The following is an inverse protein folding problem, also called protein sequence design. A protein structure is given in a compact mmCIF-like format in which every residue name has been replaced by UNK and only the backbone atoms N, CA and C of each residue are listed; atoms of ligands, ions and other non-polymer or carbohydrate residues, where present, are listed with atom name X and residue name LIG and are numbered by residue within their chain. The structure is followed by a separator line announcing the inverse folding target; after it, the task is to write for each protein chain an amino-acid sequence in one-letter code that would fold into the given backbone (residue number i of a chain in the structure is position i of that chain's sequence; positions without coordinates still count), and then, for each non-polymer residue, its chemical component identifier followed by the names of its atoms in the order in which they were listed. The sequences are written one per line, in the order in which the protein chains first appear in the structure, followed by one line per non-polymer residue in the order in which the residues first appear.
data_IF_158847054607
#
_entry.id   IF_158847054607
#
_cell.length_a   1.000
_cell.length_b   1.000
_cell.length_c   1.000
_cell.angle_alpha   90.00
_cell.angle_beta   90.00
_cell.angle_gamma   90.00
#
_symmetry.space_group_name_H-M   'P 1'
#
loop_
_entity.id
_entity.type
_entity.pdbx_description
1 polymer ?
#
# COMPACT_ATOMS: atom_id res chain seq x y z
N UNK A 1 -15.28 -14.62 -11.56
CA UNK A 1 -15.34 -13.60 -10.82
C UNK A 1 -16.51 -14.31 -10.16
N UNK A 2 -16.19 -13.67 -8.62
CA UNK A 2 -17.19 -13.75 -7.77
C UNK A 2 -18.29 -12.32 -8.07
N UNK A 3 -19.36 -12.50 -7.67
CA UNK A 3 -20.57 -11.62 -7.88
C UNK A 3 -20.20 -10.31 -6.91
N UNK A 4 -19.83 -10.57 -5.43
CA UNK A 4 -19.45 -9.38 -4.55
C UNK A 4 -17.78 -8.79 -5.12
N UNK A 5 -16.86 -9.08 -5.55
CA UNK A 5 -15.69 -8.66 -5.94
C UNK A 5 -16.06 -8.09 -7.09
N UNK A 6 -17.07 -8.44 -7.84
CA UNK A 6 -17.24 -7.61 -9.38
C UNK A 6 -18.28 -6.18 -8.66
N UNK A 7 -19.56 -6.32 -7.90
CA UNK A 7 -20.22 -5.43 -7.36
C UNK A 7 -18.86 -4.53 -7.03
N UNK A 8 -17.54 -4.52 -6.05
CA UNK A 8 -16.63 -3.79 -5.79
C UNK A 8 -16.14 -3.01 -6.58
N UNK A 9 -16.02 -3.67 -7.50
CA UNK A 9 -14.75 -3.05 -8.80
C UNK A 9 -15.95 -2.11 -9.77
N UNK A 10 -17.16 -2.53 -9.93
CA UNK A 10 -18.61 -1.85 -10.29
C UNK A 10 -18.32 -0.35 -9.46
N UNK A 11 -18.39 -0.52 -8.02
CA UNK A 11 -18.43 0.63 -7.32
C UNK A 11 -17.46 1.73 -7.31
N UNK A 12 -16.57 1.43 -8.21
CA UNK A 12 -15.23 1.72 -8.25
C UNK A 12 -14.28 1.68 -7.49
N UNK A 13 -14.29 0.50 -6.80
CA UNK A 13 -12.95 0.16 -5.58
C UNK A 13 -12.11 -0.74 -6.60
N UNK A 14 -10.85 -0.15 -7.08
CA UNK A 14 -9.62 -1.26 -7.43
C UNK A 14 -9.38 -2.07 -6.19
N UNK A 15 -8.98 -3.70 -6.38
CA UNK A 15 -8.79 -4.76 -5.64
C UNK A 15 -7.50 -4.94 -5.90
N UNK A 16 -6.36 -5.18 -5.25
CA UNK A 16 -5.07 -5.17 -5.49
C UNK A 16 -4.86 -6.42 -4.09
N UNK A 17 -3.97 -7.36 -3.94
CA UNK A 17 -3.73 -8.66 -3.38
C UNK A 17 -2.35 -7.66 -2.55
N UNK A 18 -2.47 -7.78 -1.18
CA UNK A 18 -1.16 -7.75 -0.49
C UNK A 18 -0.56 -8.86 -0.43
N UNK A 19 0.14 -9.53 -1.78
CA UNK A 19 1.01 -10.50 -1.85
C UNK A 19 1.98 -11.14 -2.81
N UNK A 20 3.22 -11.06 -3.19
CA UNK A 20 3.45 -12.01 -3.71
C UNK A 20 4.24 -12.72 -3.67
N UNK A 21 4.43 -13.74 -4.48
CA UNK A 21 5.76 -14.95 -4.45
C UNK A 21 5.86 -15.35 -5.48
N UNK A 22 7.11 -15.99 -6.10
CA UNK A 22 7.71 -16.69 -6.90
C UNK A 22 6.37 -17.85 -7.61
N UNK A 23 6.55 -18.76 -6.23
CA UNK A 23 5.25 -19.65 -6.52
C UNK A 23 3.83 -19.44 -6.99
N UNK A 24 3.39 -18.26 -6.57
CA UNK A 24 1.94 -17.38 -7.66
C UNK A 24 2.20 -17.10 -8.58
N UNK A 25 3.63 -16.78 -8.97
CA UNK A 25 4.05 -16.48 -10.57
C UNK A 25 4.07 -17.77 -11.80
N UNK A 26 4.74 -18.63 -10.77
CA UNK A 26 5.12 -19.83 -11.56
C UNK A 26 4.05 -21.22 -11.68
N UNK A 27 2.94 -21.09 -10.39
CA UNK A 27 2.20 -21.87 -11.08
C UNK A 27 0.70 -21.08 -11.69
N UNK A 28 0.43 -19.50 -11.99
CA UNK A 28 -0.07 -19.32 -12.72
C UNK A 28 -1.71 -18.61 -11.67
N UNK A 29 -1.33 -18.92 -10.20
CA UNK A 29 -2.16 -18.55 -9.03
C UNK A 29 -2.42 -16.69 -9.56
N UNK A 30 -1.65 -15.64 -9.83
CA UNK A 30 -1.39 -14.53 -9.71
C UNK A 30 -2.44 -14.35 -11.21
N UNK A 31 -2.68 -15.30 -12.32
CA UNK A 31 -3.10 -14.54 -13.18
C UNK A 31 -4.66 -15.19 -13.31
N UNK A 32 -4.81 -16.33 -12.85
CA UNK A 32 -6.20 -16.81 -11.60
C UNK A 32 -6.51 -15.76 -11.13
N UNK A 33 -6.43 -14.93 -10.13
CA UNK A 33 -6.70 -14.13 -9.49
C UNK A 33 -7.60 -12.86 -10.40
N UNK A 34 -6.98 -12.53 -10.70
CA UNK A 34 -7.22 -11.56 -12.09
C UNK A 34 -8.64 -11.42 -12.71
N UNK A 35 -8.44 -13.31 -13.31
CA UNK A 35 -10.12 -12.98 -13.68
C UNK A 35 -10.82 -14.09 -12.73
N UNK A 36 -10.67 -14.72 -11.86
CA UNK A 36 -11.41 -14.68 -10.87
C UNK A 36 -11.83 -14.33 -9.78
N UNK A 37 -11.08 -12.94 -9.07
CA UNK A 37 -11.36 -12.04 -8.23
C UNK A 37 -11.23 -11.05 -8.32
N UNK A 38 -11.26 -10.20 -9.72
CA UNK A 38 -11.59 -8.95 -10.25
C UNK A 38 -9.99 -8.34 -9.49
N UNK A 39 -9.02 -9.00 -9.39
CA UNK A 39 -7.12 -8.70 -8.83
C UNK A 39 -6.79 -7.75 -9.57
N UNK A 40 -6.68 -6.73 -9.37
CA UNK A 40 -6.00 -5.39 -10.51
C UNK A 40 -4.77 -4.60 -10.30
N UNK A 41 -4.23 -5.60 -9.26
CA UNK A 41 -2.91 -5.15 -8.78
C UNK A 41 -2.13 -5.91 -7.17
N UNK A 42 -0.60 -5.55 -7.17
CA UNK A 42 -0.26 -6.26 -5.95
C UNK A 42 0.01 -5.45 -5.26
N UNK A 43 0.78 -4.92 -3.92
CA UNK A 43 1.73 -4.73 -3.04
C UNK A 43 2.71 -5.61 -2.33
N UNK A 44 4.09 -5.56 -2.42
CA UNK A 44 4.60 -6.41 -1.77
C UNK A 44 5.09 -5.53 -0.55
N UNK A 45 5.91 -5.98 0.46
CA UNK A 45 6.68 -5.59 1.83
C UNK A 45 7.70 -6.69 2.69
N UNK A 46 8.60 -6.23 3.09
CA UNK A 46 9.64 -7.05 3.58
C UNK A 46 9.32 -8.36 3.71
N UNK A 47 7.98 -8.56 4.95
CA UNK A 47 7.55 -9.47 5.43
C UNK A 47 6.88 -10.72 4.38
N UNK A 48 6.65 -9.87 3.67
CA UNK A 48 5.72 -11.18 2.49
C UNK A 48 6.53 -11.48 1.82
N UNK A 49 7.93 -11.31 1.33
CA UNK A 49 9.45 -11.76 0.95
C UNK A 49 10.21 -12.41 1.66
N UNK A 50 9.86 -12.33 2.99
CA UNK A 50 10.62 -13.42 4.06
C UNK A 50 10.11 -14.25 4.05
N UNK A 51 8.83 -14.50 4.04
CA UNK A 51 7.51 -15.46 4.04
C UNK A 51 7.59 -16.52 2.45
N UNK A 52 8.05 -15.76 1.54
CA UNK A 52 8.09 -16.20 0.05
C UNK A 52 9.68 -17.18 -0.09
N UNK A 53 10.46 -16.60 0.46
CA UNK A 53 12.28 -16.90 0.44
C UNK A 53 12.02 -17.96 1.43
N UNK A 54 11.66 -17.84 2.57
CA UNK A 54 12.00 -19.47 3.46
C UNK A 54 11.30 -20.12 2.90
N UNK A 55 10.40 -20.33 2.72
CA UNK A 55 9.56 -21.55 1.78
C UNK A 55 10.58 -22.12 0.50
N UNK A 56 11.58 -21.34 -0.02
CA UNK A 56 12.73 -22.18 -0.42
C UNK A 56 12.97 -22.71 -1.63
N UNK A 57 12.10 -23.88 -2.18
CA UNK A 57 12.02 -24.30 -3.40
C UNK A 57 11.81 -23.60 -4.68
N UNK A 58 10.85 -22.46 -4.95
CA UNK A 58 10.63 -22.03 -5.95
C UNK A 58 12.18 -20.70 -6.12
N UNK A 59 12.73 -20.45 -4.87
CA UNK A 59 14.04 -19.77 -5.51
C UNK A 59 15.47 -20.30 -5.53
N UNK A 60 15.61 -21.79 -4.98
CA UNK A 60 16.80 -22.45 -5.16
C UNK A 60 17.73 -22.07 -6.10
N UNK A 61 17.39 -22.07 -7.34
CA UNK A 61 18.16 -22.30 -9.01
C UNK A 61 18.93 -20.68 -8.42
N UNK A 62 17.83 -19.64 -8.39
CA UNK A 62 18.87 -18.08 -8.40
C UNK A 62 19.96 -18.10 -7.05
N UNK A 63 19.19 -18.80 -6.27
CA UNK A 63 20.21 -18.22 -4.74
C UNK A 63 21.69 -19.26 -5.26
N UNK A 64 21.67 -20.41 -5.91
CA UNK A 64 22.97 -20.86 -6.89
C UNK A 64 23.62 -19.99 -7.60
N UNK A 65 23.00 -19.88 -8.39
CA UNK A 65 23.33 -18.76 -9.03
C UNK A 65 24.34 -17.57 -8.89
N UNK A 66 23.33 -17.01 -8.03
CA UNK A 66 23.62 -15.68 -6.77
C UNK A 66 24.92 -16.15 -6.15
N UNK A 67 24.97 -17.07 -5.51
CA UNK A 67 26.21 -17.79 -4.54
C UNK A 67 27.42 -17.93 -5.76
N UNK A 68 27.04 -18.74 -6.40
CA UNK A 68 28.43 -18.87 -7.32
C UNK A 68 28.99 -17.80 -7.81
N UNK A 69 27.70 -16.47 -8.34
CA UNK A 69 28.43 -15.53 -8.77
C UNK A 69 29.21 -14.18 -7.50
N UNK A 70 28.99 -14.78 -6.04
CA UNK A 70 29.31 -14.17 -5.23
C UNK A 70 28.74 -12.98 -4.35
N UNK A 71 27.57 -12.98 -4.80
CA UNK A 71 26.72 -12.00 -4.49
C UNK A 71 26.65 -11.64 -3.03
N UNK A 72 26.45 -10.55 -2.74
CA UNK A 72 26.38 -10.43 -1.34
C UNK A 72 24.68 -10.61 -0.59
N UNK A 73 24.28 -10.51 0.16
CA UNK A 73 22.85 -10.98 0.77
C UNK A 73 21.92 -9.91 0.33
N UNK A 74 22.12 -8.52 0.16
CA UNK A 74 21.88 -8.02 -0.07
C UNK A 74 21.60 -7.37 -2.19
N UNK A 75 22.56 -7.86 -2.69
CA UNK A 75 22.45 -8.00 -4.22
C UNK A 75 21.72 -9.04 -4.52
N UNK A 76 21.34 -10.33 -3.47
CA UNK A 76 20.70 -11.24 -3.81
C UNK A 76 19.36 -11.01 -3.32
N UNK A 77 18.89 -10.21 -2.36
CA UNK A 77 17.57 -9.55 -1.62
C UNK A 77 16.87 -8.69 -2.88
N UNK A 78 17.66 -7.79 -3.53
CA UNK A 78 17.38 -6.68 -4.52
C UNK A 78 17.09 -7.59 -5.80
N UNK A 79 18.50 -8.20 -6.04
CA UNK A 79 17.69 -9.77 -7.36
C UNK A 79 16.55 -10.09 -7.19
N UNK A 80 16.48 -10.71 -6.25
CA UNK A 80 15.39 -11.92 -6.24
C UNK A 80 13.93 -10.97 -6.26
N UNK A 81 13.73 -9.71 -5.47
CA UNK A 81 12.50 -9.69 -5.38
C UNK A 81 12.51 -8.45 -6.43
N UNK A 82 13.26 -8.17 -6.83
CA UNK A 82 13.09 -7.14 -8.62
C UNK A 82 12.62 -7.83 -9.58
N UNK A 83 12.95 -9.09 -9.85
CA UNK A 83 12.75 -10.47 -10.61
C UNK A 83 11.41 -10.50 -10.95
N UNK A 84 11.20 -11.00 -9.77
CA UNK A 84 9.97 -11.37 -8.90
C UNK A 84 8.71 -10.43 -9.25
N UNK A 85 8.52 -9.05 -8.87
CA UNK A 85 8.14 -7.35 -9.10
C UNK A 85 8.13 -7.54 -10.69
N UNK A 86 9.18 -7.74 -11.40
CA UNK A 86 9.51 -7.53 -12.59
C UNK A 86 8.45 -8.57 -13.55
N UNK A 87 8.33 -9.98 -13.15
CA UNK A 87 7.36 -10.49 -13.92
C UNK A 87 6.39 -10.60 -13.74
N UNK A 88 5.67 -10.15 -12.28
CA UNK A 88 3.91 -9.56 -11.61
C UNK A 88 3.85 -8.11 -12.34
N UNK A 89 4.53 -7.64 -13.07
CA UNK A 89 4.43 -6.45 -14.01
C UNK A 89 4.05 -7.04 -15.29
N UNK A 90 4.90 -8.00 -15.67
CA UNK A 90 4.45 -8.44 -16.89
C UNK A 90 2.87 -9.56 -17.09
N UNK A 91 2.70 -9.86 -15.70
CA UNK A 91 1.28 -10.49 -15.56
C UNK A 91 0.45 -9.42 -15.84
N UNK A 92 0.53 -8.13 -15.12
CA UNK A 92 -0.51 -7.30 -14.80
C UNK A 92 -0.56 -6.32 -16.43
N UNK A 93 0.69 -6.44 -16.97
CA UNK A 93 0.73 -5.40 -18.17
C UNK A 93 -0.85 -5.18 -19.29
N UNK A 94 -1.48 -6.37 -19.24
CA UNK A 94 -2.47 -6.07 -20.07
C UNK A 94 -3.98 -4.91 -19.35
N UNK A 95 -3.56 -5.66 -17.80
CA UNK A 95 -4.59 -4.83 -16.96
C UNK A 95 -4.07 -2.78 -17.10
N UNK A 96 -2.98 -3.24 -16.71
CA UNK A 96 -2.40 -1.14 -16.66
C UNK A 96 -2.44 -0.64 -18.06
N UNK A 97 -2.37 -1.20 -19.59
CA UNK A 97 -2.95 -0.62 -20.34
C UNK A 97 -4.72 -0.38 -20.92
N UNK A 98 -5.23 -1.59 -19.95
CA UNK A 98 -7.00 -1.51 -20.17
C UNK A 98 -7.63 -0.42 -19.28
N UNK A 99 -6.47 0.00 -18.40
CA UNK A 99 -6.98 1.55 -16.79
C UNK A 99 -6.11 2.15 -17.30
N UNK A 100 -5.59 2.74 -18.67
CA UNK A 100 -4.84 3.93 -18.86
C UNK A 100 -3.49 4.30 -17.44
N UNK A 101 -3.58 3.22 -17.39
CA UNK A 101 -1.77 3.19 -16.16
C UNK A 101 -2.69 2.77 -14.77
N UNK A 102 -4.07 3.57 -14.02
CA UNK A 102 -4.13 3.53 -13.07
C UNK A 102 -4.22 2.07 -12.60
N UNK A 103 -4.52 1.09 -12.37
CA UNK A 103 -4.38 -0.18 -12.19
C UNK A 103 -3.37 -1.02 -13.10
N UNK A 104 -3.18 -1.98 -12.64
CA UNK A 104 -2.12 -3.56 -13.37
C UNK A 104 -0.72 -3.00 -12.41
N UNK A 105 -0.67 -2.49 -11.25
CA UNK A 105 0.54 -1.88 -10.63
C UNK A 105 1.06 -2.74 -9.56
N UNK A 106 2.22 -3.01 -9.63
CA UNK A 106 2.68 -3.95 -8.61
C UNK A 106 3.83 -2.80 -7.91
N UNK A 107 4.00 -2.60 -6.49
CA UNK A 107 4.73 -2.35 -5.79
C UNK A 107 5.91 -2.71 -5.06
N UNK A 108 7.13 -2.34 -5.30
CA UNK A 108 8.45 -2.74 -4.43
C UNK A 108 8.73 -1.79 -3.64
N UNK A 109 9.12 -2.08 -2.47
CA UNK A 109 9.34 -1.09 -1.44
C UNK A 109 11.09 -0.86 -1.20
N UNK A 110 11.18 0.41 -0.32
CA UNK A 110 12.52 0.76 -0.73
C UNK A 110 12.75 -0.19 0.96
N UNK A 111 14.37 0.15 1.35
CA UNK A 111 14.76 0.11 2.33
C UNK A 111 14.21 0.46 3.41
N UNK A 112 13.59 -0.26 4.78
CA UNK A 112 12.90 0.64 5.94
C UNK A 112 14.16 1.05 6.21
N UNK A 113 15.14 0.48 6.61
CA UNK A 113 16.67 1.77 7.44
C UNK A 113 16.60 2.84 6.71
N UNK A 114 16.22 3.53 5.35
CA UNK A 114 16.17 4.20 4.66
C UNK A 114 15.70 5.43 5.16
N UNK A 115 14.02 5.23 5.87
CA UNK A 115 13.29 6.01 6.19
C UNK A 115 13.59 7.32 6.90
N UNK A 116 15.12 7.77 7.55
CA UNK A 116 14.97 8.84 7.87
C UNK A 116 16.46 9.44 6.74
N UNK A 117 16.59 8.68 5.76
CA UNK A 117 17.65 9.04 4.47
C UNK A 117 16.95 9.45 3.41
N UNK A 118 16.65 11.04 2.91
CA UNK A 118 16.02 11.10 1.98
C UNK A 118 16.75 11.07 0.79
N UNK A 119 17.91 11.22 0.59
CA UNK A 119 18.99 11.39 -0.35
C UNK A 119 19.22 9.42 -0.95
N UNK A 120 19.76 8.85 0.05
CA UNK A 120 19.46 7.66 0.19
C UNK A 120 18.24 7.01 -0.29
N UNK A 121 16.89 7.28 0.15
CA UNK A 121 15.34 6.66 -0.48
C UNK A 121 15.33 7.19 -2.24
N UNK A 122 15.52 8.25 -1.95
CA UNK A 122 15.37 8.87 -3.70
C UNK A 122 16.63 8.15 -4.46
N UNK A 123 17.65 7.97 -4.22
CA UNK A 123 18.51 6.98 -5.14
C UNK A 123 17.88 5.52 -5.46
N UNK A 124 17.69 5.04 -3.92
CA UNK A 124 17.23 3.57 -4.27
C UNK A 124 15.86 3.35 -5.11
N UNK A 125 15.25 4.21 -4.77
CA UNK A 125 13.87 4.35 -5.72
C UNK A 125 13.89 4.37 -7.37
N UNK A 126 14.85 5.59 -7.45
CA UNK A 126 16.12 5.20 -9.06
C UNK A 126 16.17 4.17 -9.09
N UNK A 127 17.08 3.32 -8.40
CA UNK A 127 17.82 1.69 -8.87
C UNK A 127 16.57 1.27 -8.83
N UNK A 128 15.61 0.64 -7.95
CA UNK A 128 14.50 -0.57 -7.96
C UNK A 128 14.13 0.10 -9.17
N UNK A 129 13.32 1.14 -10.00
CA UNK A 129 12.62 1.49 -10.64
C UNK A 129 13.49 0.84 -12.47
N UNK A 130 15.06 1.29 -12.29
CA UNK A 130 15.52 0.76 -13.48
C UNK A 130 15.85 -0.66 -13.48
N UNK A 131 15.97 -1.15 -12.44
CA UNK A 131 16.17 -2.67 -12.19
C UNK A 131 15.14 -3.42 -12.27
N UNK A 132 13.86 -2.87 -12.06
CA UNK A 132 12.72 -3.32 -12.62
C UNK A 132 12.71 -3.30 -14.09
N UNK A 133 12.73 -2.04 -14.51
CA UNK A 133 12.59 -1.69 -15.95
C UNK A 133 11.28 -1.98 -16.69
N UNK A 134 10.02 -1.76 -15.85
CA UNK A 134 8.25 -1.76 -16.57
C UNK A 134 7.86 -0.46 -16.00
N UNK A 135 7.52 0.16 -16.99
CA UNK A 135 6.19 1.48 -16.81
C UNK A 135 5.28 1.09 -15.28
N UNK A 136 4.97 -0.34 -15.28
CA UNK A 136 3.75 -0.65 -14.37
C UNK A 136 4.21 -0.64 -13.06
N UNK A 137 5.62 -0.97 -12.93
CA UNK A 137 5.86 -0.88 -11.39
C UNK A 137 5.27 0.45 -10.41
N UNK A 138 5.48 0.31 -9.05
CA UNK A 138 5.79 1.72 -7.94
C UNK A 138 6.61 1.26 -7.40
N UNK A 139 7.41 2.46 -7.05
CA UNK A 139 8.27 2.53 -5.75
C UNK A 139 7.43 2.94 -4.42
N UNK A 140 7.46 2.24 -3.43
CA UNK A 140 6.88 2.16 -1.85
C UNK A 140 7.48 3.10 -1.39
N UNK A 141 7.40 3.96 -0.90
CA UNK A 141 8.07 5.06 0.21
C UNK A 141 7.30 5.13 1.24
N UNK A 142 8.10 4.54 2.68
CA UNK A 142 7.11 5.28 3.97
C UNK A 142 6.81 6.82 3.71
N UNK A 143 5.48 7.58 4.24
CA UNK A 143 5.45 8.55 4.71
C UNK A 143 5.50 9.23 5.85
N UNK A 144 6.68 8.66 6.24
CA UNK A 144 7.79 9.73 7.23
C UNK A 144 7.64 11.42 7.08
N UNK A 145 8.25 12.09 7.95
CA UNK A 145 8.12 13.74 8.09
C UNK A 145 9.28 13.73 7.20
N UNK A 146 10.93 12.60 6.62
CA UNK A 146 11.65 12.29 6.05
C UNK A 146 11.48 11.79 4.87
N UNK A 147 10.66 10.99 4.78
CA UNK A 147 10.05 10.30 3.51
C UNK A 147 9.15 11.32 2.13
N UNK A 148 8.86 12.33 2.93
CA UNK A 148 7.90 13.01 1.84
C UNK A 148 8.47 14.23 0.96
N UNK A 149 9.81 14.31 1.34
CA UNK A 149 10.88 14.57 0.21
C UNK A 149 11.19 13.92 -0.74
N UNK A 150 11.52 12.41 -0.63
CA UNK A 150 11.90 11.56 -1.23
C UNK A 150 10.77 11.22 -2.38
N UNK A 151 9.41 11.46 -1.82
CA UNK A 151 8.45 10.92 -2.52
C UNK A 151 7.84 12.26 -3.71
N UNK A 152 8.11 13.22 -3.27
CA UNK A 152 8.37 14.13 -4.33
C UNK A 152 9.30 14.25 -5.27
N UNK A 153 10.13 14.23 -4.69
CA UNK A 153 11.76 14.12 -6.04
C UNK A 153 11.34 12.53 -6.83
N UNK A 154 10.91 11.48 -6.21
CA UNK A 154 10.85 10.22 -7.47
C UNK A 154 9.88 10.38 -8.28
N UNK A 155 8.53 11.26 -7.53
CA UNK A 155 7.31 11.74 -8.43
C UNK A 155 7.87 12.85 -10.10
N UNK A 156 9.00 13.80 -9.25
CA UNK A 156 9.29 14.46 -9.98
C UNK A 156 10.64 14.06 -11.19
N UNK A 157 11.41 12.93 -10.97
CA UNK A 157 11.83 12.23 -11.51
C UNK A 157 10.79 11.50 -12.99
N UNK A 158 9.68 11.65 -12.64
CA UNK A 158 8.72 10.94 -13.73
C UNK A 158 8.31 9.50 -13.10
N UNK A 159 8.43 9.26 -11.47
CA UNK A 159 8.95 7.27 -11.48
C UNK A 159 7.16 7.69 -10.68
N UNK A 160 6.86 6.70 -10.97
CA UNK A 160 5.59 6.15 -9.93
C UNK A 160 5.67 5.68 -8.58
N UNK A 161 4.40 6.35 -7.59
CA UNK A 161 4.70 6.36 -5.90
C UNK A 161 3.97 5.51 -5.49
N UNK A 162 3.76 4.95 -4.74
CA UNK A 162 2.98 3.99 -3.55
C UNK A 162 3.29 4.62 -2.00
N UNK A 163 2.81 5.80 -1.41
CA UNK A 163 3.13 6.34 -0.33
C UNK A 163 2.75 4.85 0.60
N UNK A 164 3.15 4.90 1.80
CA UNK A 164 2.87 3.65 2.77
C UNK A 164 3.30 4.64 4.22
N UNK A 165 2.78 3.38 5.30
CA UNK A 165 2.80 3.88 6.18
C UNK A 165 2.01 5.42 6.84
N UNK A 166 1.05 6.10 6.01
CA UNK A 166 -0.19 6.90 6.17
C UNK A 166 -1.37 6.21 7.28
N UNK A 167 -0.98 7.19 8.61
CA UNK A 167 -2.22 6.83 9.50
C UNK A 167 -3.07 7.88 9.79
N UNK A 168 -2.74 9.26 9.61
CA UNK A 168 -3.41 9.81 9.89
C UNK A 168 -4.13 11.34 9.20
N UNK A 169 -4.73 11.76 9.05
CA UNK A 169 -5.43 12.69 8.49
C UNK A 169 -4.34 13.88 8.21
N UNK A 170 -3.73 14.28 8.78
CA UNK A 170 -2.75 15.26 9.10
C UNK A 170 -1.64 14.93 8.05
N UNK A 171 -0.89 13.91 8.39
CA UNK A 171 -0.15 12.88 7.48
C UNK A 171 -0.33 12.78 5.90
N UNK A 172 -2.01 12.48 5.99
CA UNK A 172 -2.20 12.17 4.50
C UNK A 172 -1.90 13.62 3.45
N UNK A 173 -2.81 14.58 4.05
CA UNK A 173 -2.40 16.20 3.72
C UNK A 173 -0.82 16.05 3.32
N UNK A 174 0.05 16.03 4.34
CA UNK A 174 1.72 15.96 3.74
C UNK A 174 1.78 15.22 2.45
N UNK A 175 1.14 14.03 2.80
CA UNK A 175 1.41 13.21 1.35
C UNK A 175 0.72 13.53 0.02
N UNK A 176 -0.41 14.21 0.46
CA UNK A 176 -1.06 15.44 -1.04
C UNK A 176 -0.10 16.51 -1.50
N UNK A 177 -0.03 17.13 -0.80
CA UNK A 177 0.84 18.22 -0.72
C UNK A 177 2.49 17.96 -1.21
N UNK A 178 2.91 17.04 -0.84
CA UNK A 178 4.17 16.09 -0.98
C UNK A 178 3.79 15.24 -2.97
N UNK A 179 2.90 14.84 -3.32
CA UNK A 179 2.69 14.56 -4.47
C UNK A 179 2.33 15.72 -5.69
N UNK A 180 1.33 16.75 -5.15
CA UNK A 180 1.32 18.33 -5.81
C UNK A 180 2.71 18.82 -6.41
N UNK A 181 3.13 18.70 -5.51
CA UNK A 181 4.90 19.28 -4.89
C UNK A 181 5.69 18.39 -6.47
N UNK A 182 5.75 17.20 -5.97
CA UNK A 182 6.31 16.35 -7.21
C UNK A 182 6.05 16.87 -8.69
N UNK A 183 4.72 16.74 -8.80
CA UNK A 183 3.74 17.06 -10.55
C UNK A 183 4.37 18.25 -10.77
N UNK A 184 3.96 19.24 -10.05
CA UNK A 184 4.75 20.49 -10.67
C UNK A 184 6.31 20.14 -10.78
N UNK A 185 6.77 19.89 -10.39
CA UNK A 185 8.54 19.76 -10.51
C UNK A 185 8.56 19.08 -11.82
N UNK A 186 7.92 17.59 -11.71
CA UNK A 186 7.90 17.12 -13.02
C UNK A 186 7.66 17.60 -14.22
N UNK A 187 6.38 18.58 -13.94
CA UNK A 187 6.10 19.27 -15.20
C UNK A 187 7.29 20.13 -16.32
N UNK A 188 8.02 21.28 -14.81
CA UNK A 188 8.72 22.08 -14.73
C UNK A 188 10.21 20.77 -15.92
N UNK A 189 10.31 19.72 -15.50
CA UNK A 189 11.16 18.94 -15.90
C UNK A 189 11.42 18.73 -17.52
N UNK A 190 9.99 18.44 -17.87
CA UNK A 190 9.46 18.35 -18.67
C UNK A 190 8.81 16.73 -19.09
N UNK A 191 8.96 16.09 -18.20
CA UNK A 191 7.76 15.01 -17.86
C UNK A 191 6.47 14.65 -18.05
N UNK A 192 6.43 13.70 -19.25
CA UNK A 192 4.33 13.47 -19.17
C UNK A 192 4.04 13.08 -18.15
N UNK A 193 3.02 14.33 -17.51
CA UNK A 193 2.05 14.28 -16.10
C UNK A 193 1.51 12.91 -16.24
N UNK A 194 0.90 12.09 -17.31
CA UNK A 194 -0.18 11.18 -17.75
C UNK A 194 0.76 10.00 -17.77
N UNK A 195 1.54 9.42 -17.11
CA UNK A 195 2.60 8.79 -17.14
C UNK A 195 2.83 8.43 -15.65
N UNK A 196 2.86 9.34 -14.54
CA UNK A 196 2.84 9.39 -13.69
C UNK A 196 1.64 8.84 -12.67
N UNK A 197 1.86 8.18 -11.98
CA UNK A 197 0.63 7.52 -10.89
C UNK A 197 1.46 7.57 -9.31
N UNK A 198 0.10 7.67 -8.83
CA UNK A 198 0.60 7.54 -7.57
C UNK A 198 -0.74 6.87 -6.50
N UNK A 199 -0.52 6.10 -5.70
CA UNK A 199 -1.82 6.08 -4.69
C UNK A 199 -1.29 6.13 -3.15
N UNK A 200 -2.17 6.25 -2.21
CA UNK A 200 -2.27 6.62 -0.58
C UNK A 200 -2.47 5.46 0.13
N UNK A 201 -1.27 4.48 0.83
CA UNK A 201 -1.28 3.85 1.67
C UNK A 201 -2.10 4.00 2.89
N UNK A 202 -3.41 4.19 3.18
CA UNK A 202 -4.10 4.74 4.44
C UNK A 202 -4.15 3.69 5.35
N UNK A 203 -3.62 3.36 6.56
CA UNK A 203 -3.98 2.10 7.26
C UNK A 203 -4.82 2.06 8.35
N UNK A 204 -5.52 1.35 7.82
CA UNK A 204 -7.34 0.53 8.56
C UNK A 204 -7.16 0.11 10.13
N UNK A 205 -7.09 -1.31 9.74
CA UNK A 205 -6.70 -2.00 11.02
C UNK A 205 -6.26 -1.77 11.99
N UNK A 206 -4.64 -1.25 11.63
CA UNK A 206 -3.71 -0.70 12.98
C UNK A 206 -4.44 0.22 13.68
N UNK A 207 -5.04 1.13 13.31
CA UNK A 207 -5.36 2.31 14.25
C UNK A 207 -6.74 1.61 15.14
N UNK A 208 -7.45 0.74 14.48
CA UNK A 208 -8.06 0.23 16.02
C UNK A 208 -8.04 -0.65 16.59
N UNK A 209 -6.67 -1.12 16.40
CA UNK A 209 -6.08 -2.15 17.32
C UNK A 209 -5.44 -1.59 18.39
N UNK A 210 -4.43 0.02 17.81
CA UNK A 210 -4.28 0.79 18.65
C UNK A 210 -5.35 1.44 19.93
N UNK A 211 -6.44 2.11 19.15
CA UNK A 211 -7.55 2.67 20.24
C UNK A 211 -7.83 1.66 20.74
N UNK A 212 -8.37 0.24 20.32
CA UNK A 212 -9.43 -0.36 20.70
C UNK A 212 -8.30 -0.98 22.50
N UNK A 213 -7.21 -0.98 22.43
CA UNK A 213 -6.24 -1.47 23.45
C UNK A 213 -6.31 -0.23 24.63
N UNK A 214 -6.44 1.54 24.30
CA UNK A 214 -6.55 2.34 24.81
C UNK A 214 -7.80 2.49 25.52
N UNK A 215 -9.04 2.33 24.78
CA UNK A 215 -10.14 2.01 25.40
C UNK A 215 -10.50 1.23 26.14
N UNK A 216 -10.19 0.00 26.01
CA UNK A 216 -10.63 -1.01 27.20
C UNK A 216 -9.36 -0.53 28.24
N UNK A 217 -8.34 -0.14 28.11
CA UNK A 217 -7.90 0.24 28.90
C UNK A 217 -8.55 1.41 29.76
N UNK A 218 -9.04 2.05 29.26
CA UNK A 218 -9.94 3.19 30.07
C UNK A 218 -11.34 3.16 30.73
N UNK A 219 -12.13 1.62 30.20
CA UNK A 219 -12.82 0.86 30.55
C UNK A 219 -14.18 1.85 30.75
N UNK A 220 -15.21 1.68 31.27
CA UNK A 220 -16.84 2.09 30.93
C UNK A 220 -17.15 2.24 30.32
N UNK A 221 -17.92 3.39 30.10
CA UNK A 221 -18.39 3.51 28.47
C UNK A 221 -17.00 3.41 27.24
N UNK A 222 -16.21 3.83 27.42
CA UNK A 222 -15.32 3.84 26.23
C UNK A 222 -15.23 2.59 25.41
N UNK A 223 -15.56 1.46 26.43
CA UNK A 223 -15.15 0.06 25.69
C UNK A 223 -16.22 -0.33 24.60
N UNK A 224 -17.28 0.67 24.60
CA UNK A 224 -18.52 0.71 23.60
C UNK A 224 -17.97 1.26 21.92
N UNK A 225 -16.85 2.08 21.96
CA UNK A 225 -15.95 2.72 20.83
C UNK A 225 -15.27 1.83 19.85
N UNK A 226 -15.52 0.57 20.74
CA UNK A 226 -14.21 -0.35 20.01
C UNK A 226 -14.67 -0.60 18.59
N UNK A 227 -13.67 -0.79 17.68
CA UNK A 227 -13.64 -1.47 16.58
C UNK A 227 -14.34 -0.41 15.46
N UNK A 228 -14.69 0.99 15.55
CA UNK A 228 -15.14 2.19 15.03
C UNK A 228 -14.15 2.77 14.85
N UNK A 229 -12.73 3.16 14.93
CA UNK A 229 -11.79 4.23 14.90
C UNK A 229 -11.19 4.32 13.36
N UNK A 230 -10.55 2.84 13.20
CA UNK A 230 -10.21 2.62 11.88
C UNK A 230 -11.21 3.11 10.37
N UNK A 231 -12.43 2.61 10.65
CA UNK A 231 -13.08 2.73 9.92
C UNK A 231 -13.49 4.08 9.71
N UNK A 232 -13.92 5.09 10.75
CA UNK A 232 -14.43 6.46 10.55
C UNK A 232 -12.74 7.30 10.48
N UNK A 233 -11.55 6.94 10.80
CA UNK A 233 -10.62 8.13 10.44
C UNK A 233 -10.02 7.68 8.71
N UNK A 234 -10.62 6.37 8.29
CA UNK A 234 -10.67 5.99 6.44
C UNK A 234 -11.37 6.57 6.25
N UNK A 235 -12.56 6.94 6.42
CA UNK A 235 -14.07 7.35 5.91
C UNK A 235 -13.49 8.91 5.90
N UNK A 236 -12.86 9.55 7.08
CA UNK A 236 -12.52 10.86 6.42
C UNK A 236 -11.29 11.26 6.22
N UNK A 237 -10.32 10.25 5.88
CA UNK A 237 -9.28 10.80 4.71
C UNK A 237 -9.65 10.49 3.26
N UNK A 238 -11.02 10.15 2.84
CA UNK A 238 -11.52 10.04 1.81
C UNK A 238 -12.00 11.87 1.71
N UNK A 239 -12.39 12.01 2.66
CA UNK A 239 -13.01 13.34 2.87
C UNK A 239 -11.81 14.59 2.66
N UNK A 240 -10.61 14.23 3.18
CA UNK A 240 -9.68 15.02 3.12
C UNK A 240 -9.30 14.72 1.37
N UNK A 241 -9.12 13.48 0.80
CA UNK A 241 -9.17 13.60 -0.27
C UNK A 241 -9.75 14.25 -1.81
N UNK A 242 -11.29 14.41 -0.84
CA UNK A 242 -12.22 15.08 -2.20
C UNK A 242 -12.11 16.66 -2.00
N UNK A 243 -11.50 17.26 -0.91
CA UNK A 243 -11.18 18.66 -0.45
C UNK A 243 -10.04 18.97 -1.12
N UNK A 244 -9.01 18.31 -1.14
CA UNK A 244 -7.80 18.56 -1.92
C UNK A 244 -7.43 18.81 -2.97
N UNK A 245 -8.04 17.67 -3.72
CA UNK A 245 -8.95 17.54 -5.46
C UNK A 245 -9.70 18.45 -5.96
N UNK A 246 -10.50 18.92 -5.26
CA UNK A 246 -11.32 20.12 -5.71
C UNK A 246 -10.62 21.42 -5.83
N UNK A 247 -9.33 21.57 -5.10
CA UNK A 247 -8.04 22.93 -5.13
C UNK A 247 -8.29 23.41 -6.63
N UNK A 248 -7.93 24.40 -6.79
CA UNK A 248 -7.32 25.40 -8.02
C UNK A 248 -5.71 24.65 -8.28
N UNK A 249 -5.11 24.59 -7.56
CA UNK A 249 -3.43 23.93 -7.42
C UNK A 249 -3.52 22.39 -8.28
N UNK A 250 -4.58 21.51 -7.62
CA UNK A 250 -5.25 20.51 -8.38
C UNK A 250 -5.38 20.35 -10.13
N UNK A 251 -6.71 21.55 -9.87
CA UNK A 251 -7.21 21.59 -11.00
C UNK A 251 -6.17 22.27 -12.25
N UNK A 252 -5.36 22.97 -12.08
CA UNK A 252 -3.58 23.17 -12.86
C UNK A 252 -2.91 21.83 -13.52
N UNK A 253 -3.01 21.35 -12.44
CA UNK A 253 -2.25 20.08 -12.80
C UNK A 253 -3.07 19.42 -14.14
N UNK A 254 -3.92 18.83 -13.49
CA UNK A 254 -5.14 18.09 -13.63
C UNK A 254 -5.06 18.36 -15.72
N UNK A 255 -5.03 19.74 -15.52
CA UNK A 255 -4.97 20.61 -17.34
C UNK A 255 -4.03 19.84 -17.91
N UNK A 256 -2.85 19.82 -17.26
CA UNK A 256 -1.57 19.51 -17.69
C UNK A 256 -1.39 17.86 -17.74
N UNK A 257 -2.68 17.13 -17.42
CA UNK A 257 -3.39 15.77 -17.79
C UNK A 257 -2.35 14.63 -16.75
N UNK A 258 -2.00 15.72 -15.13
CA UNK A 258 -2.05 14.42 -14.43
C UNK A 258 -3.27 13.75 -13.73
N UNK A 259 -2.62 12.55 -13.32
CA UNK A 259 -3.31 11.54 -12.78
C UNK A 259 -4.25 11.92 -11.08
N UNK A 260 -5.04 11.42 -10.80
CA UNK A 260 -5.06 11.71 -9.31
C UNK A 260 -4.52 10.63 -8.29
N UNK A 261 -3.81 10.85 -7.67
CA UNK A 261 -3.47 9.80 -6.67
C UNK A 261 -4.75 9.58 -6.09
N UNK A 262 -5.03 7.98 -5.73
CA UNK A 262 -6.53 7.67 -5.11
C UNK A 262 -5.79 7.15 -3.96
N UNK A 263 -7.19 7.14 -2.43
CA UNK A 263 -6.79 6.66 -1.34
C UNK A 263 -6.46 4.96 -1.67
N UNK A 264 -5.59 4.71 -0.86
CA UNK A 264 -5.63 2.88 -0.77
C UNK A 264 -5.24 2.34 0.32
N UNK A 265 -6.67 1.76 0.53
CA UNK A 265 -6.96 0.97 1.99
C UNK A 265 -6.06 0.12 2.27
N UNK A 266 -5.41 0.09 3.44
CA UNK A 266 -4.08 -0.63 3.14
C UNK A 266 -4.10 -1.77 5.00
N UNK A 267 -4.01 -2.47 5.27
CA UNK A 267 -4.26 -3.47 6.45
C UNK A 267 -5.48 -3.33 6.72
N UNK A 268 -6.50 -3.86 5.72
CA UNK A 268 -7.67 -4.49 5.59
C UNK A 268 -8.44 -5.32 6.11
N UNK A 269 -7.06 -6.31 6.75
CA UNK A 269 -7.27 -7.96 7.34
C UNK A 269 -8.18 -7.17 8.86
N UNK A 270 -9.24 -8.15 9.06
CA UNK A 270 -10.03 -7.87 10.87
C UNK A 270 -8.85 -8.11 11.29
N UNK A 271 -8.63 -7.94 12.67
CA UNK A 271 -7.92 -8.20 13.97
C UNK A 271 -8.47 -8.82 14.58
N UNK A 272 -10.19 -8.50 14.76
CA UNK A 272 -10.64 -9.04 15.88
C UNK A 272 -12.07 -9.56 15.83
N UNK A 273 -11.92 -11.04 15.69
CA UNK A 273 -12.78 -12.37 15.82
C UNK A 273 -14.19 -11.85 16.24
N UNK A 274 -14.75 -10.95 16.92
CA UNK A 274 -15.95 -10.45 17.05
C UNK A 274 -16.69 -9.51 16.06
N UNK A 275 -15.51 -8.92 15.11
CA UNK A 275 -16.31 -8.16 13.80
C UNK A 275 -16.25 -9.11 12.56
N UNK A 276 -17.05 -8.77 11.68
CA UNK A 276 -16.96 -9.25 10.15
C UNK A 276 -15.77 -9.15 9.42
N UNK A 277 -15.17 -10.48 9.35
CA UNK A 277 -13.71 -10.24 8.57
C UNK A 277 -13.58 -9.61 6.82
N UNK A 278 -15.09 -9.04 6.39
CA UNK A 278 -15.07 -8.18 5.18
C UNK A 278 -15.00 -6.65 5.75
N UNK A 279 -15.35 -6.63 7.01
CA UNK A 279 -15.99 -4.63 7.45
C UNK A 279 -14.88 -3.79 6.71
N UNK A 280 -13.40 -3.83 6.77
CA UNK A 280 -12.58 -3.04 6.14
C UNK A 280 -12.90 -2.81 4.83
N UNK A 281 -13.34 -3.41 4.05
CA UNK A 281 -13.69 -3.77 2.65
C UNK A 281 -15.00 -2.96 2.34
N UNK A 282 -16.23 -3.96 2.48
CA UNK A 282 -17.57 -3.46 2.69
C UNK A 282 -17.99 -1.80 3.49
N UNK A 283 -16.73 -1.62 4.59
CA UNK A 283 -17.33 -0.26 4.70
C UNK A 283 -16.47 0.76 4.63
N UNK A 284 -15.77 0.52 2.97
CA UNK A 284 -14.55 1.76 2.39
C UNK A 284 -14.67 1.47 1.11
N UNK A 285 -16.20 1.09 0.74
CA UNK A 285 -16.47 1.83 -0.48
C UNK A 285 -17.01 3.10 -1.01
N UNK A 286 -15.87 3.79 -2.20
CA UNK A 286 -16.35 4.83 -2.86
C UNK A 286 -15.24 5.02 -4.39
N UNK A 287 -15.89 5.60 -5.29
CA UNK A 287 -15.17 6.21 -6.21
C UNK A 287 -13.99 6.23 -6.18
N UNK A 288 -12.53 5.77 -7.34
CA UNK A 288 -11.36 6.27 -6.92
C UNK A 288 -10.54 6.04 -6.29
N UNK A 289 -11.03 4.70 -5.38
CA UNK A 289 -10.26 3.93 -4.28
C UNK A 289 -9.15 2.80 -4.58
N UNK A 290 -7.98 2.50 -3.59
CA UNK A 290 -8.02 0.64 -3.97
C UNK A 290 -8.12 0.20 -2.70
N UNK A 291 -8.14 -1.07 -2.72
CA UNK A 291 -8.05 -1.64 -1.77
C UNK A 291 -7.44 -2.75 -1.54
N UNK A 292 -5.81 -2.89 -0.98
CA UNK A 292 -5.23 -3.75 -0.39
C UNK A 292 -5.08 -4.97 0.11
N UNK A 293 -5.68 -6.06 -0.54
CA UNK A 293 -6.25 -7.15 0.71
C UNK A 293 -5.53 -8.14 0.56
N UNK A 294 -5.14 -8.29 2.18
CA UNK A 294 -4.26 -10.17 2.28
C UNK A 294 -5.68 -10.86 1.76
N UNK A 295 -5.03 -11.96 1.22
CA UNK A 295 -5.61 -13.33 0.44
C UNK A 295 -7.07 -13.77 1.63
N UNK A 296 -6.90 -13.98 2.34
CA UNK A 296 -7.75 -14.20 3.29
C UNK A 296 -8.80 -13.32 3.58
N UNK A 297 -8.74 -11.91 3.33
CA UNK A 297 -9.70 -10.92 2.93
C UNK A 297 -10.60 -11.00 2.08
N UNK A 298 -9.86 -11.18 0.66
CA UNK A 298 -10.65 -11.19 -0.68
C UNK A 298 -11.23 -12.53 -0.78
N UNK A 299 -10.87 -13.29 -0.09
CA UNK A 299 -11.62 -14.71 0.02
C UNK A 299 -12.62 -14.62 0.33
N UNK A 300 -12.36 -14.02 1.52
CA UNK A 300 -13.64 -13.71 2.71
C UNK A 300 -14.66 -12.76 1.56
N UNK A 301 -14.30 -11.54 0.74
CA UNK A 301 -15.29 -10.51 0.49
C UNK A 301 -15.94 -11.49 -0.79
N UNK A 302 -14.78 -12.56 -1.54
CA UNK A 302 -15.50 -13.26 -2.75
C UNK A 302 -16.75 -13.79 -2.40
N UNK A 303 -16.69 -14.62 -1.00
CA UNK A 303 -17.43 -15.38 -0.66
C UNK A 303 -18.74 -14.91 0.10
N UNK A 304 -18.25 -13.75 0.70
CA UNK A 304 -20.08 -13.50 1.24
C UNK A 304 -20.19 -11.39 1.54
N UNK A 305 -19.07 -10.98 0.84
CA UNK A 305 -18.55 -9.77 0.85
C UNK A 305 -20.13 -8.80 0.33
N UNK A 306 -21.05 -8.20 1.15
CA UNK A 306 -22.04 -7.36 0.65
C UNK A 306 -21.29 -6.04 -0.07
N UNK A 307 -21.46 -5.41 -0.43
CA UNK A 307 -21.09 -4.04 -1.29
C UNK A 307 -22.91 -3.64 -1.56
N UNK A 308 -22.78 -2.23 -1.00
CA UNK A 308 -24.16 -1.60 -1.07
C UNK A 308 -24.39 -0.15 -1.10
N UNK A 309 -23.19 0.00 -2.12
CA UNK A 309 -23.18 1.36 -2.80
C UNK A 309 -21.69 2.45 -2.07
N UNK A 310 -22.11 3.77 -2.51
CA UNK A 310 -21.05 4.08 -1.60
C UNK A 310 -21.42 4.42 0.06
N UNK A 311 -20.06 3.88 0.94
CA UNK A 311 -20.03 4.02 2.62
C UNK A 311 -19.35 4.59 2.98
N UNK A 312 -18.33 5.15 2.23
CA UNK A 312 -17.90 6.53 3.06
C UNK A 312 -19.07 8.15 2.83
N UNK A 313 -18.77 8.47 1.97
CA UNK A 313 -19.21 9.90 1.60
C UNK A 313 -20.79 9.96 2.62
N UNK A 314 -21.73 9.08 2.58
CA UNK A 314 -23.05 9.10 3.55
C UNK A 314 -22.25 9.10 5.03
N UNK A 315 -21.16 8.61 5.69
CA UNK A 315 -20.89 8.25 6.92
C UNK A 315 -19.89 9.35 7.41
N UNK A 316 -19.65 10.81 6.83
CA UNK A 316 -18.52 11.80 7.32
C UNK A 316 -18.94 12.31 8.74
N UNK A 317 -20.15 12.78 8.92
CA UNK A 317 -20.63 13.35 10.23
C UNK A 317 -20.70 12.28 11.63
N UNK A 318 -20.98 11.04 10.99
CA UNK A 318 -20.99 9.97 11.95
C UNK A 318 -19.44 10.07 12.36
N UNK A 319 -18.49 9.83 11.19
CA UNK A 319 -16.93 9.49 11.65
C UNK A 319 -16.44 10.56 12.23
N UNK A 320 -16.67 11.48 12.34
CA UNK A 320 -16.61 12.93 12.84
C UNK A 320 -17.03 12.83 14.71
N UNK A 321 -18.24 12.36 14.94
CA UNK A 321 -18.44 12.52 16.10
C UNK A 321 -18.06 10.27 16.80
N UNK A 322 -17.84 9.92 16.13
CA UNK A 322 -17.17 8.52 16.53
C UNK A 322 -15.56 9.05 17.62
N UNK A 323 -14.67 9.92 16.03
CA UNK A 323 -13.63 10.00 16.93
C UNK A 323 -13.74 11.36 17.86
N UNK A 324 -14.66 12.15 17.79
CA UNK A 324 -14.58 13.55 19.19
C UNK A 324 -15.02 12.31 20.16
N UNK A 325 -15.75 11.43 20.01
CA UNK A 325 -16.90 10.90 21.29
C UNK A 325 -15.30 9.87 22.02
N UNK A 326 -14.23 9.05 20.47
CA UNK A 326 -12.76 8.35 21.04
C UNK A 326 -12.04 9.72 21.82
N UNK A 327 -11.78 10.65 21.40
CA UNK A 327 -10.77 12.17 21.77
C UNK A 327 -10.99 12.20 23.21
N UNK A 328 -12.16 11.86 23.65
CA UNK A 328 -11.96 12.50 25.48
C UNK A 328 -11.40 11.39 26.13
N UNK A 329 -11.12 10.23 25.93
CA UNK A 329 -10.76 9.08 26.28
C UNK A 329 -9.42 8.68 25.78
N UNK A 330 -9.13 8.87 24.68
CA UNK A 330 -7.49 8.52 23.61
C UNK A 330 -6.96 9.45 22.92
N UNK A 331 -5.85 9.99 23.06
CA UNK A 331 -5.16 11.35 22.71
C UNK A 331 -4.75 10.81 20.83
N UNK A 332 -5.45 11.23 20.25
CA UNK A 332 -5.17 11.06 18.69
C UNK A 332 -3.65 11.23 18.14
N UNK A 333 -2.80 12.18 18.32
CA UNK A 333 -1.15 12.58 18.23
C UNK A 333 -0.52 11.16 19.12
N UNK A 334 -0.79 10.74 20.01
CA UNK A 334 0.12 10.07 20.95
C UNK A 334 0.18 8.50 20.38
N UNK A 335 -1.48 7.89 19.40
CA UNK A 335 -1.80 6.95 18.67
C UNK A 335 -0.97 7.02 17.81
N UNK A 336 -0.90 8.20 16.90
CA UNK A 336 -0.26 8.57 15.19
C UNK A 336 1.05 8.29 15.27
N UNK A 337 1.32 8.98 16.22
CA UNK A 337 3.17 8.83 16.81
C UNK A 337 3.60 7.37 17.46
N UNK A 338 3.03 6.87 18.31
CA UNK A 338 3.14 5.05 18.20
C UNK A 338 2.98 4.39 16.96
N UNK A 339 1.72 4.87 15.87
CA UNK A 339 2.02 4.04 15.04
C UNK A 339 2.74 4.24 13.55
N UNK A 340 3.72 5.15 13.48
CA UNK A 340 4.68 5.44 12.81
C UNK A 340 5.55 5.08 13.07
N UNK A 341 6.34 5.13 14.72
CA UNK A 341 6.84 4.43 15.50
C UNK A 341 7.25 2.83 15.13
N UNK A 342 6.29 2.44 15.32
CA UNK A 342 6.12 0.87 15.18
C UNK A 342 5.78 0.40 13.85
N UNK A 343 5.60 1.49 12.95
CA UNK A 343 5.28 0.96 11.68
C UNK A 343 6.80 0.88 11.23
N UNK A 344 7.77 1.57 11.27
CA UNK A 344 8.94 1.25 10.47
C UNK A 344 9.41 0.19 11.60
N UNK A 345 9.88 0.01 12.61
CA UNK A 345 10.15 -1.29 13.26
C UNK A 345 9.88 -2.01 13.12
N UNK A 346 8.43 -2.81 12.66
CA UNK A 346 8.04 -3.60 12.06
C UNK A 346 8.68 -4.00 10.89
N UNK A 347 9.09 -2.77 10.21
CA UNK A 347 9.63 -3.11 9.07
C UNK A 347 10.87 -3.06 8.59
N UNK A 348 11.46 -2.61 9.74
CA UNK A 348 13.60 -3.15 10.20
C UNK A 348 13.16 -4.57 10.42
N UNK A 349 12.13 -4.68 11.56
CA UNK A 349 12.70 -6.71 12.02
C UNK A 349 11.91 -7.01 10.72
N UNK A 350 11.18 -7.19 10.17
CA UNK A 350 11.17 -8.01 8.51
C UNK A 350 11.96 -8.08 7.43
N UNK A 351 13.02 -6.81 7.75
CA UNK A 351 14.01 -6.67 6.70
C UNK A 351 14.96 -7.67 7.05
N UNK A 352 15.26 -7.39 8.41
CA UNK A 352 16.92 -8.21 8.89
C UNK A 352 16.42 -9.68 9.13
N UNK A 353 14.94 -10.04 9.27
CA UNK A 353 13.79 -11.77 8.92
C UNK A 353 14.69 -12.12 7.41
N UNK A 354 14.46 -11.04 6.01
CA UNK A 354 14.32 -11.27 4.94
C UNK A 354 15.65 -11.47 4.90
N UNK A 355 16.59 -10.51 5.21
CA UNK A 355 18.41 -10.74 4.73
C UNK A 355 18.75 -12.05 5.77
N UNK A 356 18.31 -12.20 6.83
CA UNK A 356 18.86 -13.53 7.71
C UNK A 356 18.34 -14.97 6.50
N UNK A 357 17.08 -15.02 6.25
CA UNK A 357 16.35 -16.08 5.49
C UNK A 357 17.26 -16.26 3.89
N UNK A 358 18.13 -15.03 3.25
CA UNK A 358 18.64 -15.04 1.96
C UNK A 358 19.84 -15.35 2.32
N UNK A 359 20.27 -14.95 3.08
CA UNK A 359 21.99 -15.40 3.85
C UNK A 359 22.09 -17.04 4.25
N UNK A 360 20.96 -17.68 5.00
CA UNK A 360 20.84 -19.21 4.95
C UNK A 360 20.75 -19.53 4.11
N UNK A 361 20.39 -19.32 2.74
CA UNK A 361 20.10 -19.75 1.58
C UNK A 361 20.82 -19.88 0.33
N UNK A 362 21.34 -18.17 0.71
CA UNK A 362 23.03 -18.77 0.15
C UNK A 362 24.31 -19.34 0.62
N UNK A 363 24.06 -19.41 1.73
CA UNK A 363 25.09 -20.51 2.26
C UNK A 363 25.00 -21.70 2.19
N UNK A 364 23.47 -22.35 1.69
CA UNK A 364 23.14 -23.56 1.48
C UNK A 364 23.49 -23.98 0.15
N UNK A 365 23.39 -23.29 -0.85
CA UNK A 365 23.74 -23.26 -1.77
C UNK A 365 25.46 -23.22 -2.81
N UNK A 366 25.88 -22.54 -1.95
CA UNK A 366 27.62 -23.03 -1.60
C UNK A 366 27.84 -24.51 -2.05
#
# INVERSE_FOLDING_TARGET
MSESTQKLSDAGVSIWLDDLSRERLTSGNLAELIKTHNVVGVTTNPTIFAGALSKGAAYAEQMRELAAAGASVEEAVFAATCDDVRAACDVFAPVYKASNGFDGRVSIEVDPRLARDAEGTAKMARELYERVGRENVMIKIPATQEGLRPIAETLAAGISVNVTLIFSLTRYREVINAYMLGLEQALENGKDLSTIHSVASFFVSRVDTEIDARLEAAGGDAVQLKGKAGLANARLAYEVFEEMFSSERWARLQAHGANVQRPLWASTGVKDPSLPDTLYVTGLVAPNTVNTMPEATLNAVADHGEVTGNTIVPNYSESNNVLDAISVHVSYPEVVEKLEVEGLSKFDVSWEELLQTVREALEQAK
#
